data_IF_265998786535
#
_entry.id   IF_265998786535
#
_cell.length_a   1.000
_cell.length_b   1.000
_cell.length_c   1.000
_cell.angle_alpha   90.00
_cell.angle_beta   90.00
_cell.angle_gamma   90.00
#
_symmetry.space_group_name_H-M   'P 1'
#
loop_
_entity.id
_entity.type
_entity.pdbx_description
1 polymer ?
#
# COMPACT_ATOMS: atom_id res chain seq x y z
N UNK A 1 23.83 -3.91 19.75
CA UNK A 1 23.36 -3.46 18.04
C UNK A 1 22.72 -2.59 18.30
N UNK A 2 22.45 -1.10 17.84
CA UNK A 2 21.85 0.08 18.11
C UNK A 2 20.37 -0.39 17.50
N UNK A 3 19.48 -0.56 18.39
CA UNK A 3 17.74 -0.30 18.22
C UNK A 3 17.65 1.26 17.88
N UNK A 4 17.95 1.30 16.39
CA UNK A 4 17.12 2.64 15.46
C UNK A 4 15.86 2.60 15.81
N UNK A 5 15.43 3.81 16.35
CA UNK A 5 13.80 3.45 16.10
C UNK A 5 13.95 4.43 14.83
N UNK A 6 13.29 3.09 13.91
CA UNK A 6 13.18 3.82 12.95
C UNK A 6 11.94 4.94 12.47
N UNK A 7 11.20 5.22 13.55
CA UNK A 7 9.82 5.81 13.45
C UNK A 7 10.23 6.78 13.61
N UNK A 8 11.88 7.99 13.29
CA UNK A 8 12.41 8.87 13.54
C UNK A 8 12.99 9.48 12.27
N UNK A 9 13.29 8.06 10.91
CA UNK A 9 13.43 8.51 9.46
C UNK A 9 12.20 9.11 8.56
N UNK A 10 12.19 10.25 7.94
CA UNK A 10 11.49 10.87 7.15
C UNK A 10 11.21 9.63 6.49
N UNK A 11 9.67 9.35 6.26
CA UNK A 11 8.94 8.84 5.07
C UNK A 11 9.62 9.02 3.81
N UNK A 12 9.91 8.00 2.77
CA UNK A 12 10.25 8.07 1.75
C UNK A 12 9.73 9.18 0.74
N UNK A 13 10.38 10.21 -0.14
CA UNK A 13 9.47 11.09 -0.97
C UNK A 13 8.62 10.61 -1.53
N UNK A 14 7.36 11.44 -1.92
CA UNK A 14 5.95 11.19 -2.79
C UNK A 14 7.16 11.29 -3.90
N UNK A 15 6.28 10.21 -5.60
CA UNK A 15 6.61 11.07 -6.32
C UNK A 15 5.70 12.13 -6.67
N UNK A 16 6.01 12.65 -7.86
CA UNK A 16 4.96 13.78 -8.08
C UNK A 16 3.86 13.70 -8.78
N UNK A 17 3.44 12.41 -9.04
CA UNK A 17 1.85 12.20 -9.79
C UNK A 17 1.32 11.89 -8.60
N UNK A 18 1.66 11.04 -7.47
CA UNK A 18 1.25 10.69 -6.39
C UNK A 18 1.15 11.65 -5.48
N UNK A 19 1.90 12.70 -5.22
CA UNK A 19 1.44 14.16 -4.24
C UNK A 19 0.60 14.82 -5.03
N UNK A 20 -0.03 15.19 -6.64
CA UNK A 20 -0.71 15.85 -6.57
C UNK A 20 -2.13 15.14 -6.82
N UNK A 21 -2.39 13.94 -6.23
CA UNK A 21 -3.44 13.35 -6.93
C UNK A 21 -3.58 12.86 -4.91
N UNK A 22 -2.98 12.12 -4.09
CA UNK A 22 -3.00 11.61 -3.37
C UNK A 22 -2.69 12.72 -2.17
N UNK A 23 -4.07 13.42 -1.76
CA UNK A 23 -3.02 14.78 -0.76
C UNK A 23 -3.97 15.00 0.71
N UNK A 24 -4.64 13.85 1.00
CA UNK A 24 -5.49 13.64 2.27
C UNK A 24 -3.73 13.16 3.35
N UNK A 25 -3.82 13.59 4.23
CA UNK A 25 -2.96 13.24 5.36
C UNK A 25 -2.86 12.00 5.98
N UNK A 26 -4.09 11.15 5.52
CA UNK A 26 -3.73 9.28 5.34
C UNK A 26 -2.46 8.88 5.07
N UNK A 27 -1.96 9.62 4.14
CA UNK A 27 -0.88 8.86 3.29
C UNK A 27 0.38 8.50 3.85
N UNK A 28 0.46 9.96 4.55
CA UNK A 28 1.56 10.26 5.17
C UNK A 28 1.94 9.60 7.12
N UNK A 29 0.20 9.67 7.46
CA UNK A 29 0.36 8.62 9.05
C UNK A 29 0.77 7.35 8.83
N UNK A 30 1.42 7.41 10.00
CA UNK A 30 2.08 5.70 10.14
C UNK A 30 1.30 5.52 11.59
N UNK A 31 0.62 6.37 12.55
CA UNK A 31 0.31 5.90 13.43
C UNK A 31 -1.18 5.16 13.55
N UNK A 32 -1.74 5.43 12.37
CA UNK A 32 -3.20 5.08 12.02
C UNK A 32 -3.42 4.00 10.96
N UNK A 33 -4.21 3.08 11.87
CA UNK A 33 -3.98 1.58 11.73
C UNK A 33 -5.04 1.24 10.51
N UNK A 34 -5.71 2.18 9.83
CA UNK A 34 -6.59 2.09 8.69
C UNK A 34 -5.83 3.09 7.47
N UNK A 35 -4.89 3.98 7.77
CA UNK A 35 -3.73 4.29 6.69
C UNK A 35 -3.32 3.04 5.83
N UNK A 36 -3.00 3.35 4.92
CA UNK A 36 -2.24 2.59 3.70
C UNK A 36 -0.74 1.96 4.57
N UNK A 37 -0.12 2.76 5.55
CA UNK A 37 1.45 2.45 5.90
C UNK A 37 1.08 2.14 7.18
N UNK A 38 -0.10 2.40 8.08
CA UNK A 38 -0.40 2.25 9.36
C UNK A 38 -0.10 1.06 10.31
N UNK A 39 0.04 -0.32 9.44
CA UNK A 39 0.50 -1.09 9.97
C UNK A 39 2.19 -1.20 10.08
N UNK A 40 2.96 -1.77 10.90
CA UNK A 40 4.29 -2.41 11.40
C UNK A 40 4.99 -2.61 9.95
N UNK A 41 3.82 -3.76 8.89
CA UNK A 41 4.34 -4.29 7.83
C UNK A 41 3.80 -3.23 6.87
N UNK A 42 2.73 -2.51 6.68
CA UNK A 42 2.96 -1.89 5.83
C UNK A 42 4.32 -0.47 5.87
N UNK A 43 4.35 -0.44 7.22
CA UNK A 43 5.45 0.55 7.28
C UNK A 43 6.99 0.08 6.17
N UNK A 44 7.21 -0.87 6.91
CA UNK A 44 8.37 -1.64 6.28
C UNK A 44 8.40 -2.04 4.90
N UNK A 45 7.16 -1.97 4.30
CA UNK A 45 7.34 -2.39 2.74
C UNK A 45 7.74 -1.15 2.14
N UNK A 46 7.28 0.60 2.86
CA UNK A 46 7.07 1.75 2.20
C UNK A 46 8.61 1.88 2.29
N UNK A 47 9.18 1.52 3.52
CA UNK A 47 10.73 1.85 4.40
C UNK A 47 11.63 1.22 3.06
N UNK A 48 11.43 -0.07 3.23
CA UNK A 48 12.22 -0.94 2.27
C UNK A 48 12.58 -0.84 1.02
N UNK A 49 11.18 -0.92 0.15
CA UNK A 49 11.12 -0.36 -0.79
C UNK A 49 11.51 1.06 -1.49
N UNK A 50 11.41 2.26 -0.51
CA UNK A 50 11.79 3.57 -0.79
C UNK A 50 12.83 3.53 -0.51
N UNK A 51 14.33 2.29 -0.22
CA UNK A 51 15.60 2.93 -0.16
C UNK A 51 15.80 1.58 -1.36
N UNK A 52 15.08 0.91 -2.15
CA UNK A 52 15.42 0.30 -3.73
C UNK A 52 14.20 1.08 -4.54
N UNK A 53 14.07 2.24 -4.41
CA UNK A 53 13.09 2.81 -5.41
C UNK A 53 13.74 2.68 -6.87
N UNK A 54 14.70 2.40 -7.07
CA UNK A 54 15.72 2.10 -8.62
C UNK A 54 15.48 1.21 -8.88
N UNK A 55 15.04 0.33 -8.30
CA UNK A 55 14.67 -1.38 -8.38
C UNK A 55 12.62 -1.59 -9.14
N UNK A 56 12.42 -0.46 -8.83
CA UNK A 56 10.93 -0.66 -9.22
C UNK A 56 10.83 0.13 -10.73
N UNK A 57 11.64 1.21 -11.19
CA UNK A 57 11.36 1.85 -12.23
C UNK A 57 10.89 1.55 -13.67
N UNK A 58 10.27 0.00 -13.48
CA UNK A 58 9.63 -0.30 -15.04
C UNK A 58 8.65 -1.66 -14.27
N UNK A 59 7.54 -0.89 -14.50
CA UNK A 59 5.94 -2.17 -14.46
C UNK A 59 6.66 -2.94 -13.25
N UNK A 60 6.59 -2.47 -11.61
CA UNK A 60 6.78 -3.02 -10.32
C UNK A 60 5.34 -3.32 -10.44
N UNK A 61 5.09 -4.68 -9.55
CA UNK A 61 3.66 -5.51 -9.57
C UNK A 61 3.56 -5.61 -7.87
N UNK A 62 2.26 -5.81 -7.53
CA UNK A 62 1.96 -5.88 -6.28
C UNK A 62 2.51 -7.32 -5.63
N UNK A 63 2.49 -8.54 -6.64
CA UNK A 63 2.98 -9.39 -6.82
C UNK A 63 4.73 -9.37 -6.24
N UNK A 64 5.31 -8.62 -6.46
CA UNK A 64 7.08 -8.49 -6.68
C UNK A 64 7.03 -7.89 -5.34
N UNK A 65 6.44 -6.95 -4.86
CA UNK A 65 6.33 -6.84 -3.49
C UNK A 65 5.95 -7.40 -2.35
N UNK A 66 4.91 -8.34 -2.19
CA UNK A 66 4.16 -8.81 -1.52
C UNK A 66 5.07 -10.16 -0.99
N UNK A 67 5.79 -10.69 -2.40
CA UNK A 67 6.43 -12.03 -2.24
C UNK A 67 8.04 -11.51 -1.64
N UNK A 68 8.16 -10.48 -1.75
CA UNK A 68 9.18 -10.07 -0.87
C UNK A 68 9.25 -9.90 0.52
N UNK A 69 7.69 -9.66 0.77
CA UNK A 69 7.30 -9.64 2.34
C UNK A 69 7.21 -11.27 3.04
N UNK A 70 7.25 -12.37 2.28
CA UNK A 70 7.27 -13.82 2.37
C UNK A 70 5.52 -14.11 2.66
N UNK A 71 4.97 -13.45 1.66
CA UNK A 71 3.57 -13.95 1.49
C UNK A 71 3.28 -14.57 -0.13
N UNK A 72 3.20 -15.22 -0.69
CA UNK A 72 2.26 -15.46 -2.14
C UNK A 72 1.29 -15.09 -2.46
N UNK A 73 1.11 -13.86 -2.63
CA UNK A 73 -0.30 -13.49 -3.34
C UNK A 73 -0.70 -14.35 -4.69
N UNK A 74 -0.35 -15.22 -5.52
CA UNK A 74 -0.84 -15.90 -6.89
C UNK A 74 -1.19 -17.24 -5.88
N UNK A 75 -0.79 -17.92 -5.16
CA UNK A 75 -1.82 -19.33 -4.16
C UNK A 75 -2.94 -18.85 -3.75
N UNK A 76 -2.81 -17.35 -3.59
CA UNK A 76 -4.40 -17.16 -2.86
C UNK A 76 -5.18 -16.23 -3.52
N UNK A 77 -4.64 -15.74 -4.95
CA UNK A 77 -5.44 -15.27 -5.82
C UNK A 77 -6.46 -15.93 -6.48
N UNK A 78 -7.64 -16.17 -5.93
CA UNK A 78 -9.10 -17.20 -6.31
C UNK A 78 -9.54 -18.02 -5.15
N UNK A 79 -9.03 -18.26 -4.01
CA UNK A 79 -9.17 -18.59 -2.66
C UNK A 79 -10.15 -17.93 -1.95
N UNK A 80 -11.28 -18.09 -1.05
CA UNK A 80 -11.92 -17.50 -0.55
C UNK A 80 -11.60 -17.53 0.78
N UNK A 81 -10.38 -17.42 1.08
CA UNK A 81 -9.74 -17.49 2.12
C UNK A 81 -9.72 -16.12 2.32
N UNK A 82 -10.50 -15.15 2.35
CA UNK A 82 -10.27 -13.63 2.66
C UNK A 82 -9.59 -13.32 4.33
N UNK A 83 -8.20 -12.84 4.37
CA UNK A 83 -6.93 -12.63 5.38
C UNK A 83 -6.64 -11.37 5.71
N UNK A 84 -7.62 -10.97 6.56
CA UNK A 84 -7.34 -9.34 6.70
C UNK A 84 -6.06 -8.89 7.06
N UNK A 85 -5.06 -9.50 6.89
CA UNK A 85 -3.47 -9.22 7.33
C UNK A 85 -3.08 -9.13 5.67
N UNK A 86 -3.44 -9.90 5.20
CA UNK A 86 -3.39 -10.20 3.43
C UNK A 86 -3.35 -8.37 2.94
N UNK A 87 -4.90 -8.78 2.78
CA UNK A 87 -5.59 -7.39 1.87
C UNK A 87 -4.88 -6.25 2.90
N UNK A 88 -4.22 -5.89 4.00
CA UNK A 88 -4.08 -5.26 4.48
C UNK A 88 -2.09 -4.67 3.36
N UNK A 89 -1.62 -5.92 3.81
CA UNK A 89 -0.74 -6.11 3.00
C UNK A 89 -0.95 -5.64 1.51
N UNK A 90 -1.50 -5.93 0.79
CA UNK A 90 -2.13 -5.72 -0.61
C UNK A 90 -2.26 -4.13 -0.80
N UNK A 91 -3.07 -3.65 0.34
CA UNK A 91 -3.43 -2.12 0.15
C UNK A 91 -2.06 -1.61 0.12
N UNK A 92 -1.32 -2.02 1.39
CA UNK A 92 -0.13 -0.92 1.58
C UNK A 92 0.97 -1.39 0.55
N UNK A 93 1.09 -2.48 -0.29
CA UNK A 93 2.07 -2.61 -1.53
C UNK A 93 1.69 -1.59 -2.92
N UNK A 94 0.33 -1.75 -2.85
CA UNK A 94 -0.32 -1.21 -4.02
C UNK A 94 -0.64 0.99 -4.08
N UNK A 95 -0.40 1.04 -2.62
CA UNK A 95 -0.20 2.73 -1.93
C UNK A 95 1.69 2.90 -2.16
N UNK A 96 2.46 1.31 -2.02
CA UNK A 96 4.06 1.94 -2.23
C UNK A 96 4.47 2.31 -3.48
N UNK A 97 4.16 0.95 -4.27
CA UNK A 97 4.07 1.27 -6.00
C UNK A 97 3.52 2.72 -6.38
N UNK A 98 2.41 2.90 -6.03
CA UNK A 98 2.11 4.36 -6.42
C UNK A 98 2.73 5.49 -5.60
N UNK A 99 2.87 5.29 -4.28
CA UNK A 99 3.66 6.70 -3.74
C UNK A 99 5.18 6.67 -4.01
N UNK A 100 5.85 5.79 -4.56
CA UNK A 100 7.53 5.78 -4.90
C UNK A 100 7.24 5.85 -6.99
N UNK A 101 6.19 4.99 -7.31
CA UNK A 101 6.54 5.19 -8.98
C UNK A 101 5.44 6.18 -9.61
N UNK A 102 4.24 6.32 -9.32
CA UNK A 102 3.11 7.45 -9.15
C UNK A 102 2.64 6.69 -10.45
N UNK A 103 2.50 5.45 -10.69
CA UNK A 103 1.85 5.01 -11.32
C UNK A 103 0.95 3.57 -10.93
N UNK A 104 0.27 2.94 -11.65
CA UNK A 104 -0.65 1.55 -11.01
C UNK A 104 -0.73 0.68 -11.99
N UNK A 105 -0.56 -0.38 -12.54
CA UNK A 105 -1.19 -1.32 -13.63
C UNK A 105 -2.95 -1.58 -13.18
N UNK A 106 -3.49 -2.00 -13.68
CA UNK A 106 -5.47 -1.77 -13.82
C UNK A 106 -5.24 -3.20 -13.01
N UNK A 107 -4.88 -4.00 -13.10
CA UNK A 107 -4.91 -5.16 -12.54
C UNK A 107 -4.57 -4.95 -11.00
N UNK A 108 -3.41 -4.59 -10.91
CA UNK A 108 -3.23 -4.31 -9.40
C UNK A 108 -3.82 -2.99 -8.35
N UNK A 109 -4.58 -2.26 -9.46
CA UNK A 109 -5.73 -1.43 -8.99
C UNK A 109 -6.62 -2.20 -8.91
N UNK A 110 -6.97 -3.17 -9.36
CA UNK A 110 -8.55 -3.89 -9.02
C UNK A 110 -8.13 -4.68 -7.71
N UNK A 111 -6.77 -5.33 -7.58
CA UNK A 111 -6.15 -5.77 -6.25
C UNK A 111 -6.67 -5.17 -5.22
N UNK A 112 -6.35 -4.03 -5.34
CA UNK A 112 -6.28 -3.46 -4.05
C UNK A 112 -7.83 -2.63 -3.80
N UNK A 113 -8.85 -2.07 -5.16
CA UNK A 113 -9.91 -2.00 -4.56
C UNK A 113 -10.95 -2.87 -3.74
N UNK A 114 -10.45 -3.87 -4.62
CA UNK A 114 -11.03 -5.35 -3.88
C UNK A 114 -10.69 -5.89 -2.24
N UNK A 115 -9.22 -5.59 -2.26
CA UNK A 115 -8.67 -5.14 -0.77
C UNK A 115 -9.49 -4.68 0.53
N UNK A 116 -9.89 -3.22 -0.16
CA UNK A 116 -10.28 -1.94 0.60
C UNK A 116 -11.70 -2.67 0.71
N UNK A 117 -12.38 -3.02 -0.21
CA UNK A 117 -13.47 -3.34 -0.07
C UNK A 117 -13.73 -4.50 1.64
N UNK A 118 -13.13 -5.77 1.40
CA UNK A 118 -13.30 -6.47 1.84
C UNK A 118 -12.24 -6.10 3.37
N UNK A 119 -11.90 -5.48 3.50
CA UNK A 119 -11.57 -4.46 5.16
C UNK A 119 -12.54 -3.62 5.59
N UNK A 120 -13.09 -3.17 4.95
CA UNK A 120 -14.48 -2.14 5.28
C UNK A 120 -15.37 -3.28 5.45
N UNK A 121 -15.75 -4.21 4.95
CA UNK A 121 -16.54 -5.09 5.34
C UNK A 121 -16.52 -5.95 7.24
N UNK A 122 -15.26 -5.98 6.97
CA UNK A 122 -14.65 -6.67 8.64
C UNK A 122 -14.89 -5.76 9.30
N UNK A 123 -14.16 -4.51 9.15
CA UNK A 123 -14.36 -3.54 10.35
C UNK A 123 -14.65 -3.02 10.45
N UNK A 124 -16.21 -2.17 9.29
CA UNK A 124 -16.79 -1.63 9.23
C UNK A 124 -16.11 -0.57 8.72
N UNK A 125 -17.21 0.71 8.40
CA UNK A 125 -17.10 1.77 7.58
C UNK A 125 -15.46 2.80 8.37
N UNK A 126 -14.73 2.92 7.97
CA UNK A 126 -13.27 3.80 8.12
C UNK A 126 -12.96 4.69 7.00
N UNK A 127 -13.43 6.14 7.72
CA UNK A 127 -12.99 7.08 6.69
C UNK A 127 -11.81 7.31 5.84
N UNK A 128 -10.82 6.38 5.99
CA UNK A 128 -9.01 6.00 5.53
C UNK A 128 -9.86 5.18 4.51
N UNK A 129 -10.93 3.76 4.61
CA UNK A 129 -10.97 3.04 3.43
C UNK A 129 -11.83 3.79 2.26
N UNK A 130 -12.85 4.75 2.72
CA UNK A 130 -13.71 5.89 1.92
C UNK A 130 -12.62 6.72 1.01
N UNK A 131 -11.64 7.13 1.65
CA UNK A 131 -10.79 8.24 0.96
C UNK A 131 -9.56 7.38 0.64
N UNK A 132 -8.97 6.16 0.77
CA UNK A 132 -8.28 5.55 -0.16
C UNK A 132 -8.88 5.17 -1.17
N UNK A 133 -10.51 4.81 -1.59
CA UNK A 133 -11.36 4.09 -2.17
C UNK A 133 -11.84 5.54 -3.02
N UNK A 134 -12.24 6.41 -2.95
CA UNK A 134 -12.45 7.44 -3.77
C UNK A 134 -11.41 7.78 -4.55
N UNK A 135 -9.80 8.15 -3.84
CA UNK A 135 -8.98 8.86 -4.61
C UNK A 135 -8.24 7.67 -5.54
N UNK A 136 -8.39 6.47 -5.12
CA UNK A 136 -7.83 5.35 -6.10
C UNK A 136 -8.48 5.17 -7.04
N UNK A 137 -10.01 5.06 -7.16
CA UNK A 137 -10.94 4.80 -8.21
C UNK A 137 -11.17 5.45 -9.18
N UNK A 138 -10.47 7.57 -8.84
CA UNK A 138 -10.77 8.47 -9.62
C UNK A 138 -9.10 8.74 -10.12
N UNK A 139 -8.42 8.01 -9.97
CA UNK A 139 -6.57 7.56 -10.59
C UNK A 139 -6.67 7.67 -11.72
N UNK A 140 -6.33 8.28 -12.64
CA UNK A 140 -5.85 8.03 -13.92
C UNK A 140 -4.64 7.47 -14.64
N UNK A 141 -3.42 7.24 -13.39
CA UNK A 141 -1.88 6.74 -13.32
C UNK A 141 -2.04 5.62 -13.48
#
# INVERSE_FOLDING_TARGET
MQSGDMSQTPLPSKHSVFAAHFTDDIYDNVDDAYAPFGSPEGEDLLRTWGQRRSELEDGALIEDLVEAFGDDLGDRIGEDEESTDLETLVVAAGFTILRLVGEIDEQDRQYVLRALAHLEEVFGEQPEFDTMNEDLSSFDG
#
